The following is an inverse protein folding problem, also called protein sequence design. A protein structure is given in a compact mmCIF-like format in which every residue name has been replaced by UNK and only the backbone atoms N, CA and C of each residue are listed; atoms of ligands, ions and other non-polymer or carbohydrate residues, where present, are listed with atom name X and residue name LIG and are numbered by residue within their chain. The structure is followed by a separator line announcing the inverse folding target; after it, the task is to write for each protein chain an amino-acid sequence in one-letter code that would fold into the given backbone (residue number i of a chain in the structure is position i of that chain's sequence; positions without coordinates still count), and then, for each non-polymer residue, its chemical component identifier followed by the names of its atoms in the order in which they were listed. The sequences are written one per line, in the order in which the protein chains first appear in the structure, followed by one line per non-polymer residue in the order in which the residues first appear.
data_IF_035448089936
#
_entry.id   IF_035448089936
#
_cell.length_a   1.000
_cell.length_b   1.000
_cell.length_c   1.000
_cell.angle_alpha   90.00
_cell.angle_beta   90.00
_cell.angle_gamma   90.00
#
_symmetry.space_group_name_H-M   'P 1'
#
loop_
_entity.id
_entity.type
_entity.pdbx_description
1 polymer ?
#
# COMPACT_ATOMS: atom_id res chain seq x y z
N UNK A 1 11.16 -3.96 -1.80
CA UNK A 1 9.81 -4.00 -2.53
C UNK A 1 9.83 -5.15 -3.35
N UNK A 2 8.58 -5.72 -3.21
CA UNK A 2 7.99 -6.53 -3.75
C UNK A 2 6.79 -7.01 -4.09
N UNK A 3 5.71 -7.27 -4.71
CA UNK A 3 4.38 -7.25 -4.73
C UNK A 3 3.90 -8.78 -4.02
N UNK A 4 3.35 -9.17 -3.57
CA UNK A 4 2.54 -10.40 -2.94
C UNK A 4 1.68 -10.85 -3.82
N UNK A 5 1.33 -11.89 -4.55
CA UNK A 5 0.36 -12.01 -5.85
C UNK A 5 1.06 -12.54 -7.33
N UNK A 6 0.28 -12.20 -8.42
CA UNK A 6 0.77 -12.78 -9.44
C UNK A 6 0.14 -11.30 -9.94
N UNK A 7 -0.87 -10.63 -9.64
CA UNK A 7 -1.01 -9.36 -10.13
C UNK A 7 -0.73 -8.05 -10.51
N UNK A 8 -0.34 -7.39 -11.26
CA UNK A 8 0.28 -5.80 -11.53
C UNK A 8 -0.42 -5.19 -10.77
N UNK A 9 0.03 -3.81 -10.52
CA UNK A 9 -0.76 -2.94 -10.63
C UNK A 9 -1.94 -2.51 -11.50
N UNK A 10 -1.26 -2.36 -12.63
CA UNK A 10 -2.44 -1.91 -14.12
C UNK A 10 -3.47 -3.04 -13.82
N UNK A 11 -3.59 -4.42 -13.68
CA UNK A 11 -3.97 -5.89 -13.10
C UNK A 11 -5.20 -5.35 -12.78
N UNK A 12 -5.18 -4.63 -11.52
CA UNK A 12 -5.93 -3.74 -10.37
C UNK A 12 -6.68 -2.66 -10.58
N UNK A 13 -7.86 -2.93 -10.19
CA UNK A 13 -8.60 -1.39 -10.35
C UNK A 13 -9.42 -0.94 -9.35
N UNK A 14 -9.55 -1.28 -8.17
CA UNK A 14 -10.54 -1.42 -7.32
C UNK A 14 -10.44 -2.08 -6.35
N UNK A 15 -9.56 -2.57 -5.50
CA UNK A 15 -8.69 -3.70 -5.08
C UNK A 15 -7.42 -3.58 -4.04
N UNK A 16 -7.83 -4.22 -2.91
CA UNK A 16 -6.37 -4.29 -2.22
C UNK A 16 -5.11 -5.00 -2.93
N UNK A 17 -3.76 -3.94 -2.61
CA UNK A 17 -2.96 -4.53 -3.63
C UNK A 17 -1.70 -4.94 -1.77
N UNK A 18 -1.09 -6.02 -2.18
CA UNK A 18 -0.24 -6.45 -0.85
C UNK A 18 0.95 -6.25 -1.68
N UNK A 19 2.29 -5.73 -0.52
CA UNK A 19 3.33 -6.12 -0.47
C UNK A 19 4.19 -6.09 0.34
N UNK A 20 5.50 -6.78 0.24
CA UNK A 20 6.89 -7.02 1.21
C UNK A 20 7.41 -5.64 1.03
N UNK A 21 7.51 -5.24 1.98
CA UNK A 21 8.99 -4.34 2.47
C UNK A 21 9.97 -4.84 3.04
N UNK A 22 11.30 -5.22 3.11
CA UNK A 22 11.98 -5.84 4.46
C UNK A 22 10.83 -6.93 5.15
N UNK A 23 10.57 -7.51 4.89
CA UNK A 23 9.51 -8.65 5.60
C UNK A 23 8.30 -8.04 6.42
N UNK A 24 8.00 -6.54 6.20
CA UNK A 24 6.71 -6.63 6.60
C UNK A 24 5.40 -6.21 4.82
N UNK A 25 4.77 -7.11 5.85
CA UNK A 25 3.56 -6.92 4.53
C UNK A 25 2.51 -5.67 5.01
N UNK A 26 2.54 -5.00 3.45
CA UNK A 26 1.94 -3.85 3.41
C UNK A 26 0.40 -3.76 2.50
N UNK A 27 -0.75 -3.77 3.14
CA UNK A 27 -2.28 -4.10 2.57
C UNK A 27 -2.75 -2.35 2.16
N UNK A 28 -2.88 -1.83 0.49
CA UNK A 28 -3.09 -0.54 0.47
C UNK A 28 -4.06 -0.73 -0.73
N UNK A 29 -5.00 0.11 -0.89
CA UNK A 29 -5.67 0.13 -1.98
C UNK A 29 -5.52 0.82 -3.00
N UNK A 30 -5.72 0.44 -3.99
CA UNK A 30 -5.52 0.80 -5.48
C UNK A 30 -7.09 1.35 -5.61
N UNK A 31 -7.43 2.92 -6.00
CA UNK A 31 -8.61 2.94 -6.22
C UNK A 31 -8.71 3.80 -7.49
N UNK A 32 -9.08 3.36 -8.83
CA UNK A 32 -9.15 3.74 -10.31
C UNK A 32 -7.96 4.05 -10.83
N UNK A 33 -6.38 3.46 -10.33
CA UNK A 33 -4.87 3.57 -10.61
C UNK A 33 -4.27 4.69 -9.69
N UNK A 34 -4.94 5.25 -8.75
CA UNK A 34 -4.28 6.08 -7.63
C UNK A 34 -3.94 5.04 -5.98
N UNK A 35 -3.23 5.24 -5.95
CA UNK A 35 -2.98 5.11 -4.08
C UNK A 35 -3.61 6.01 -3.42
N UNK A 36 -4.31 4.83 -2.48
CA UNK A 36 -6.13 5.88 -1.82
C UNK A 36 -5.21 5.68 -0.10
N UNK A 37 -5.49 4.45 0.17
CA UNK A 37 -5.05 4.24 2.13
C UNK A 37 -4.48 3.19 1.81
N UNK A 38 -3.73 2.66 3.30
CA UNK A 38 -3.08 1.92 3.23
C UNK A 38 -4.34 1.17 4.71
N UNK A 39 -4.85 -0.04 4.54
CA UNK A 39 -5.62 -1.13 5.24
C UNK A 39 -5.03 -1.46 6.81
N UNK A 40 -3.77 -1.91 6.32
CA UNK A 40 -2.70 -2.93 7.34
C UNK A 40 -1.69 -2.58 6.97
N UNK A 41 -0.80 -3.03 7.88
CA UNK A 41 0.57 -3.67 8.15
C UNK A 41 0.78 -4.71 8.84
N UNK A 42 1.69 -5.74 8.48
CA UNK A 42 2.17 -6.52 9.67
C UNK A 42 3.71 -6.80 9.67
N UNK A 43 4.23 -6.96 10.35
CA UNK A 43 5.83 -6.85 10.92
C UNK A 43 6.08 -7.98 10.13
N UNK A 44 7.62 -8.16 10.21
CA UNK A 44 8.25 -9.38 10.04
C UNK A 44 8.06 -10.68 11.26
N UNK A 45 7.53 -10.04 12.64
CA UNK A 45 7.37 -10.92 14.00
C UNK A 45 5.58 -11.27 13.75
N UNK A 46 5.36 -10.82 12.79
CA UNK A 46 3.57 -10.85 13.07
C UNK A 46 2.33 -9.45 13.31
N UNK A 47 3.15 -9.08 14.00
CA UNK A 47 2.31 -7.86 14.78
C UNK A 47 1.44 -6.85 13.44
N UNK A 48 0.68 -7.40 13.77
CA UNK A 48 -1.18 -6.46 13.35
C UNK A 48 -0.95 -4.64 13.45
N UNK A 49 -1.02 -3.92 12.61
CA UNK A 49 -1.83 -2.62 12.83
C UNK A 49 -2.93 -2.87 11.78
N UNK A 50 -4.18 -2.43 12.12
CA UNK A 50 -5.22 -1.68 11.23
C UNK A 50 -5.42 -0.42 11.04
N UNK A 51 -5.60 0.03 10.21
CA UNK A 51 -5.85 1.63 9.97
C UNK A 51 -7.07 2.18 9.36
N UNK A 52 -8.12 2.80 9.78
CA UNK A 52 -9.38 3.79 9.58
C UNK A 52 -9.09 4.42 8.05
N UNK A 53 -9.97 4.16 7.00
CA UNK A 53 -9.59 4.76 5.93
C UNK A 53 -10.21 6.29 6.49
N UNK A 54 -9.22 7.30 6.07
CA UNK A 54 -9.35 8.89 5.99
C UNK A 54 -9.21 9.03 7.67
N UNK A 55 -8.70 8.46 8.59
CA UNK A 55 -8.15 8.46 9.95
C UNK A 55 -6.91 9.23 9.72
N UNK A 56 -6.39 10.28 10.46
CA UNK A 56 -5.14 11.00 10.41
C UNK A 56 -3.72 9.74 10.59
N UNK A 57 -4.06 8.91 10.99
CA UNK A 57 -3.13 7.73 11.61
C UNK A 57 -2.63 6.97 10.30
N UNK A 58 -3.69 6.62 9.21
CA UNK A 58 -3.55 5.98 7.82
C UNK A 58 -1.88 6.65 7.45
N UNK A 59 -1.14 5.74 7.27
CA UNK A 59 0.40 6.21 7.01
C UNK A 59 0.43 6.84 5.34
N UNK A 60 -0.81 6.05 4.50
CA UNK A 60 -0.70 7.07 2.76
C UNK A 60 -1.01 8.42 3.28
N UNK A 61 -1.93 8.55 4.49
CA UNK A 61 -2.63 9.84 4.46
C UNK A 61 -1.33 11.19 4.93
N UNK A 62 -0.29 10.71 5.94
CA UNK A 62 0.87 11.19 6.36
C UNK A 62 2.05 11.53 5.27
N UNK A 63 1.88 10.39 3.87
CA UNK A 63 2.83 11.23 3.26
C UNK A 63 2.33 12.52 2.78
N UNK A 64 3.73 13.22 2.63
CA UNK A 64 4.12 14.68 1.50
C UNK A 64 3.35 14.00 -0.10
N UNK A 65 2.97 15.28 -0.70
CA UNK A 65 2.40 15.06 -2.15
C UNK A 65 3.80 13.98 -2.95
N UNK A 66 5.06 14.63 -2.39
CA UNK A 66 6.45 13.91 -2.87
C UNK A 66 6.65 12.58 -2.82
N UNK A 67 6.40 12.05 -1.41
CA UNK A 67 6.46 11.00 -1.32
C UNK A 67 5.36 9.63 -1.53
N UNK A 68 4.12 10.12 -1.55
CA UNK A 68 2.66 9.49 -2.05
C UNK A 68 3.17 9.48 -3.77
N UNK A 69 3.21 10.31 -4.31
CA UNK A 69 3.55 10.25 -5.71
C UNK A 69 4.94 9.36 -5.91
N UNK A 70 5.72 8.96 -5.63
CA UNK A 70 6.96 8.36 -5.38
C UNK A 70 6.31 6.86 -5.18
N UNK A 71 6.03 6.46 -4.39
CA UNK A 71 5.53 5.14 -3.70
C UNK A 71 4.37 4.99 -5.04
N UNK A 72 3.67 5.60 -5.34
CA UNK A 72 2.78 5.06 -6.49
C UNK A 72 3.18 4.95 -8.12
N UNK A 73 4.56 5.56 -7.86
CA UNK A 73 6.22 5.06 -8.96
C UNK A 73 5.92 3.97 -8.98
N UNK A 74 6.87 3.60 -8.04
CA UNK A 74 7.20 2.45 -7.29
C UNK A 74 6.07 1.29 -7.23
N UNK A 75 4.85 1.53 -7.07
CA UNK A 75 3.99 -0.08 -6.78
C UNK A 75 3.64 -0.08 -8.58
N UNK A 76 3.42 0.98 -9.07
CA UNK A 76 3.17 0.84 -10.79
C UNK A 76 4.46 0.16 -11.45
N UNK A 77 5.47 0.02 -10.86
CA UNK A 77 6.55 -0.61 -11.53
C UNK A 77 7.02 -2.13 -10.82
N UNK A 78 6.01 -2.84 -10.04
CA UNK A 78 5.83 -3.90 -9.70
C UNK A 78 4.84 -5.26 -10.17
#
# INVERSE_FOLDING_TARGET
MAKLGNQTWDEVYACHFVIDVEGWHITIYNDCDELDYCEQAVSPEGQRWDFDSGDRTDPIALLSTWEHQRLERMLKAL
#
